data_IF_322337860701
#
_entry.id   IF_322337860701
#
_cell.length_a   1.000
_cell.length_b   1.000
_cell.length_c   1.000
_cell.angle_alpha   90.00
_cell.angle_beta   90.00
_cell.angle_gamma   90.00
#
_symmetry.space_group_name_H-M   'P 1'
#
loop_
_entity.id
_entity.type
_entity.pdbx_description
1 polymer ?
#
# COMPACT_ATOMS: atom_id res chain seq x y z
N UNK A 1 -37.06 7.26 56.94
CA UNK A 1 -38.11 6.13 56.65
C UNK A 1 -38.60 6.59 55.66
N UNK A 2 -38.50 7.18 54.62
CA UNK A 2 -38.82 7.44 53.36
C UNK A 2 -38.14 6.81 52.10
N UNK A 3 -36.86 6.56 52.61
CA UNK A 3 -36.67 5.80 51.12
C UNK A 3 -36.89 3.91 50.97
N UNK A 4 -37.08 3.67 52.41
CA UNK A 4 -37.79 2.61 52.23
C UNK A 4 -39.00 2.26 51.50
N UNK A 5 -39.47 2.99 50.64
CA UNK A 5 -41.45 3.28 50.26
C UNK A 5 -41.41 2.85 48.81
N UNK A 6 -39.99 2.89 48.33
CA UNK A 6 -39.83 2.80 46.40
C UNK A 6 -38.46 2.14 46.44
N UNK A 7 -38.88 1.04 46.00
CA UNK A 7 -37.61 -0.27 45.85
C UNK A 7 -36.75 0.03 44.91
N UNK A 8 -36.13 1.29 44.44
CA UNK A 8 -35.54 1.95 42.96
C UNK A 8 -33.96 1.23 42.97
N UNK A 9 -33.61 0.47 44.09
CA UNK A 9 -32.38 -0.24 43.45
C UNK A 9 -32.51 -1.89 43.60
N UNK A 10 -33.67 -2.33 43.29
CA UNK A 10 -34.07 -3.43 42.92
C UNK A 10 -33.80 -3.03 41.38
N UNK A 11 -32.89 -3.41 40.82
CA UNK A 11 -32.86 -3.53 39.20
C UNK A 11 -33.60 -4.80 38.65
N UNK A 12 -34.55 -4.76 38.89
CA UNK A 12 -35.47 -5.65 38.00
C UNK A 12 -35.39 -5.82 36.77
N UNK A 13 -35.22 -7.00 36.28
CA UNK A 13 -34.94 -7.57 34.72
C UNK A 13 -35.96 -7.03 33.52
N UNK A 14 -35.64 -6.33 32.68
CA UNK A 14 -36.72 -6.11 31.71
C UNK A 14 -38.07 -7.28 31.37
N UNK A 15 -39.19 -7.69 32.02
CA UNK A 15 -39.72 -8.83 31.30
C UNK A 15 -39.37 -9.04 30.01
N UNK A 16 -39.49 -10.22 29.32
CA UNK A 16 -38.98 -10.42 28.11
C UNK A 16 -40.41 -9.50 27.36
N UNK A 17 -39.99 -8.80 25.93
CA UNK A 17 -40.90 -8.52 25.34
C UNK A 17 -41.80 -9.56 24.92
N UNK A 18 -43.57 -9.48 25.07
CA UNK A 18 -44.01 -10.32 23.77
C UNK A 18 -44.85 -10.16 22.95
N UNK A 19 -44.57 -10.70 21.70
CA UNK A 19 -44.61 -10.63 20.32
C UNK A 19 -46.16 -10.18 20.42
N UNK A 20 -46.36 -8.87 19.46
CA UNK A 20 -47.49 -8.24 19.57
C UNK A 20 -48.01 -8.98 18.34
N UNK A 21 -49.43 -9.63 18.19
CA UNK A 21 -50.38 -10.20 16.95
C UNK A 21 -50.77 -8.38 16.19
N UNK A 22 -50.02 -8.41 15.28
CA UNK A 22 -50.96 -7.78 14.01
C UNK A 22 -51.41 -7.39 12.64
N UNK A 23 -52.56 -7.07 12.57
CA UNK A 23 -53.48 -7.59 11.59
C UNK A 23 -52.94 -6.70 9.78
N UNK A 24 -52.80 -6.93 9.31
CA UNK A 24 -52.21 -6.35 7.76
C UNK A 24 -53.50 -5.06 7.04
N UNK A 25 -53.33 -4.27 7.34
CA UNK A 25 -54.60 -3.42 6.83
C UNK A 25 -55.12 -3.81 5.14
N UNK A 26 -53.59 -4.40 4.08
CA UNK A 26 -54.12 -4.65 3.13
C UNK A 26 -54.68 -5.89 3.05
N UNK A 27 -54.71 -7.11 3.35
CA UNK A 27 -54.94 -8.28 3.42
C UNK A 27 -56.18 -9.25 4.17
N UNK A 28 -55.52 -8.58 5.62
CA UNK A 28 -56.21 -9.03 6.41
C UNK A 28 -54.99 -10.17 7.83
N UNK A 29 -53.84 -10.55 6.59
CA UNK A 29 -53.45 -11.61 7.60
C UNK A 29 -52.62 -11.32 8.62
N UNK A 30 -52.79 -12.23 9.79
CA UNK A 30 -52.00 -12.15 10.88
C UNK A 30 -50.40 -11.78 10.83
N UNK A 31 -49.81 -10.80 11.41
CA UNK A 31 -48.15 -10.91 11.62
C UNK A 31 -48.04 -10.73 12.60
N UNK A 32 -46.56 -10.93 13.32
CA UNK A 32 -46.04 -11.09 14.84
C UNK A 32 -45.15 -9.97 14.69
N UNK A 33 -45.36 -9.24 15.36
CA UNK A 33 -44.34 -7.75 15.94
C UNK A 33 -43.53 -8.46 16.94
N UNK A 34 -41.71 -8.79 16.33
CA UNK A 34 -41.14 -9.49 17.14
C UNK A 34 -40.51 -8.74 18.24
N UNK A 35 -40.22 -7.45 17.91
CA UNK A 35 -39.48 -6.24 18.45
C UNK A 35 -40.36 -4.99 18.28
N UNK A 36 -40.14 -4.61 19.57
CA UNK A 36 -41.24 -3.61 20.05
C UNK A 36 -40.54 -2.45 19.37
N UNK A 37 -39.47 -1.89 19.10
CA UNK A 37 -38.59 -1.28 17.93
C UNK A 37 -39.49 -1.22 16.94
N UNK A 38 -39.78 -2.03 16.39
CA UNK A 38 -40.02 -2.32 15.08
C UNK A 38 -41.36 -1.23 14.30
N UNK A 39 -40.58 -0.38 13.36
CA UNK A 39 -41.17 0.53 12.93
C UNK A 39 -42.10 0.45 11.83
N UNK A 40 -41.18 -0.16 10.79
CA UNK A 40 -41.38 -1.15 9.64
C UNK A 40 -41.47 -2.63 9.56
N UNK A 41 -42.74 -2.75 9.07
CA UNK A 41 -42.96 -4.22 8.94
C UNK A 41 -43.84 -5.03 7.18
N UNK A 42 -43.23 -5.57 6.77
CA UNK A 42 -43.81 -6.27 5.17
C UNK A 42 -44.23 -7.69 5.38
N UNK A 43 -45.22 -7.45 5.14
CA UNK A 43 -46.47 -9.14 4.96
C UNK A 43 -46.26 -9.61 4.31
N UNK A 44 -45.96 -11.05 4.91
CA UNK A 44 -45.19 -12.25 4.44
C UNK A 44 -46.61 -12.58 3.61
N UNK A 45 -47.75 -12.18 3.72
CA UNK A 45 -48.61 -12.91 2.83
C UNK A 45 -49.02 -11.79 1.30
N UNK A 46 -49.06 -10.66 1.56
CA UNK A 46 -49.15 -10.04 0.65
C UNK A 46 -48.36 -8.96 -0.25
N UNK A 47 -47.23 -9.04 0.40
CA UNK A 47 -45.73 -7.92 0.18
C UNK A 47 -45.73 -6.59 0.72
N UNK A 48 -47.15 -6.11 1.32
CA UNK A 48 -47.38 -5.07 1.47
C UNK A 48 -46.70 -4.32 2.77
N UNK A 49 -45.67 -2.78 2.51
CA UNK A 49 -45.23 -2.37 3.44
C UNK A 49 -45.77 -1.66 4.47
N UNK A 50 -45.86 -1.88 5.91
CA UNK A 50 -46.53 -1.51 6.84
C UNK A 50 -45.77 -0.94 7.70
N UNK A 51 -46.18 0.70 7.97
CA UNK A 51 -45.82 1.54 9.00
C UNK A 51 -46.44 1.36 10.42
N UNK A 52 -45.79 0.92 10.86
CA UNK A 52 -46.62 0.14 13.14
C UNK A 52 -45.77 0.72 14.10
N UNK A 53 -44.77 2.08 13.78
CA UNK A 53 -44.56 2.91 14.59
C UNK A 53 -45.62 3.26 15.21
N UNK A 54 -46.85 3.74 15.15
CA UNK A 54 -47.87 4.27 15.47
C UNK A 54 -49.19 3.12 16.06
N UNK A 55 -50.17 3.38 17.03
CA UNK A 55 -50.96 2.38 17.08
C UNK A 55 -52.12 1.90 15.60
N UNK A 56 -52.00 2.95 14.69
CA UNK A 56 -52.88 2.80 13.89
C UNK A 56 -51.63 2.41 12.63
N UNK A 57 -51.81 1.04 11.54
CA UNK A 57 -50.65 0.93 11.17
C UNK A 57 -51.30 1.50 9.59
N UNK A 58 -50.68 1.91 9.29
CA UNK A 58 -50.35 2.65 7.88
C UNK A 58 -49.71 1.53 6.22
N UNK A 59 -50.88 1.94 5.19
CA UNK A 59 -50.11 0.84 3.94
C UNK A 59 -49.08 2.25 3.91
N UNK A 60 -47.61 1.93 3.63
CA UNK A 60 -46.60 2.41 2.72
C UNK A 60 -46.61 1.97 1.67
N UNK A 61 -47.56 0.84 0.66
CA UNK A 61 -47.26 0.27 -0.16
C UNK A 61 -46.48 -1.18 -0.46
N UNK A 62 -46.00 -1.56 -1.56
CA UNK A 62 -45.63 -2.63 -1.93
C UNK A 62 -44.01 -2.47 -2.30
N UNK A 63 -43.41 -3.41 -1.89
CA UNK A 63 -41.88 -3.72 -2.61
C UNK A 63 -41.85 -4.32 -4.02
N UNK A 64 -40.45 -3.69 -4.36
CA UNK A 64 -40.49 -4.46 -5.33
C UNK A 64 -40.34 -6.09 -6.08
N UNK A 65 -41.19 -6.70 -6.81
CA UNK A 65 -42.08 -7.78 -7.17
C UNK A 65 -40.83 -9.15 -7.23
N UNK A 66 -39.75 -8.76 -7.65
CA UNK A 66 -38.84 -10.10 -7.51
C UNK A 66 -37.44 -9.92 -6.40
N UNK A 67 -37.96 -11.30 -5.16
CA UNK A 67 -37.57 -11.17 -4.00
C UNK A 67 -35.90 -11.90 -4.43
N UNK A 68 -35.22 -11.18 -3.69
CA UNK A 68 -33.64 -11.71 -4.27
C UNK A 68 -33.40 -12.90 -3.81
N UNK A 69 -32.40 -13.72 -3.86
CA UNK A 69 -31.77 -15.03 -3.23
C UNK A 69 -30.79 -14.63 -1.75
N UNK A 70 -31.73 -15.52 -0.93
CA UNK A 70 -30.67 -14.60 0.21
C UNK A 70 -30.46 -15.99 1.09
N UNK A 71 -29.00 -16.83 1.56
CA UNK A 71 -28.91 -17.70 2.27
C UNK A 71 -29.36 -17.71 3.02
N UNK A 72 -29.89 -16.65 4.42
CA UNK A 72 -30.64 -17.15 4.96
C UNK A 72 -32.32 -16.93 5.03
N UNK A 73 -32.88 -17.05 5.59
CA UNK A 73 -34.39 -16.69 5.92
C UNK A 73 -34.66 -16.23 6.95
N UNK A 74 -36.10 -15.51 7.21
CA UNK A 74 -36.59 -14.60 8.53
C UNK A 74 -37.13 -15.80 8.92
N UNK A 75 -36.77 -16.05 10.15
CA UNK A 75 -37.00 -16.97 11.77
C UNK A 75 -35.78 -17.64 11.94
N UNK A 76 -35.27 -17.73 10.62
CA UNK A 76 -33.74 -18.58 11.23
C UNK A 76 -32.93 -18.32 12.20
N UNK A 77 -32.39 -19.20 12.94
CA UNK A 77 -31.94 -19.21 14.64
C UNK A 77 -30.12 -18.78 14.00
N UNK A 78 -29.90 -17.71 14.45
CA UNK A 78 -28.60 -17.19 14.70
C UNK A 78 -27.79 -17.57 16.16
N UNK A 79 -26.54 -17.97 16.45
CA UNK A 79 -26.26 -18.31 17.45
C UNK A 79 -25.00 -17.55 17.82
N UNK A 80 -24.71 -16.77 18.39
CA UNK A 80 -23.42 -15.82 18.77
C UNK A 80 -23.21 -16.08 20.33
N UNK A 81 -22.22 -16.19 20.76
CA UNK A 81 -21.96 -15.88 22.08
C UNK A 81 -22.86 -16.57 22.75
N UNK A 82 -23.03 -17.54 23.05
CA UNK A 82 -24.14 -18.41 23.66
C UNK A 82 -25.59 -17.90 23.82
N UNK A 83 -25.28 -17.16 22.78
CA UNK A 83 -27.23 -16.62 23.00
C UNK A 83 -27.77 -16.97 21.25
N UNK A 84 -29.21 -17.56 21.11
CA UNK A 84 -29.68 -17.51 19.94
C UNK A 84 -30.42 -16.27 19.91
N UNK A 85 -30.29 -15.12 18.43
CA UNK A 85 -31.14 -14.74 17.85
C UNK A 85 -31.94 -15.58 16.93
N UNK A 86 -32.75 -14.32 16.70
CA UNK A 86 -33.29 -14.73 15.14
C UNK A 86 -33.13 -13.60 14.12
N UNK A 87 -33.56 -14.25 12.87
CA UNK A 87 -33.64 -13.30 11.95
C UNK A 87 -34.62 -12.62 11.39
N UNK A 88 -35.03 -10.84 11.91
CA UNK A 88 -36.69 -10.72 11.70
C UNK A 88 -36.11 -9.69 10.33
N UNK A 89 -35.73 -9.12 10.07
CA UNK A 89 -35.24 -8.22 8.52
C UNK A 89 -34.00 -9.30 7.58
N UNK A 90 -34.57 -8.76 6.54
CA UNK A 90 -33.45 -9.09 5.03
C UNK A 90 -33.16 -7.56 4.36
N UNK A 91 -32.15 -7.02 4.12
CA UNK A 91 -31.87 -6.17 3.09
C UNK A 91 -30.99 -6.49 2.17
N UNK A 92 -31.41 -5.95 0.67
CA UNK A 92 -30.47 -5.91 -0.33
C UNK A 92 -29.77 -4.92 -0.58
N UNK A 93 -28.47 -4.38 -0.50
CA UNK A 93 -28.02 -3.29 -1.22
C UNK A 93 -27.21 -3.65 -2.34
N UNK A 94 -27.46 -2.78 -2.93
CA UNK A 94 -26.25 -2.05 -4.18
C UNK A 94 -25.10 -1.27 -4.21
N UNK A 95 -23.91 -1.71 -4.41
CA UNK A 95 -22.55 -0.98 -4.04
C UNK A 95 -22.48 0.24 -5.15
N UNK A 96 -22.62 1.43 -5.27
CA UNK A 96 -21.63 2.05 -6.42
C UNK A 96 -22.54 2.27 -7.63
N UNK A 97 -24.07 1.86 -7.44
CA UNK A 97 -25.01 1.15 -8.66
C UNK A 97 -24.69 0.22 -9.34
N UNK A 98 -23.60 -0.45 -9.23
CA UNK A 98 -23.35 -1.96 -9.26
C UNK A 98 -23.72 -2.98 -9.39
N UNK A 99 -24.82 -3.61 -9.82
CA UNK A 99 -25.65 -4.51 -9.69
C UNK A 99 -25.23 -5.92 -9.38
N UNK A 100 -24.05 -5.58 -9.67
CA UNK A 100 -22.77 -7.44 -9.51
C UNK A 100 -21.97 -7.21 -8.10
N UNK A 101 -22.20 -5.55 -7.43
CA UNK A 101 -21.93 -5.44 -6.05
C UNK A 101 -22.49 -5.51 -4.82
N UNK A 102 -23.13 -6.45 -5.21
CA UNK A 102 -24.15 -6.95 -3.96
C UNK A 102 -23.93 -7.24 -1.96
N UNK A 103 -24.91 -6.85 -1.83
CA UNK A 103 -24.63 -6.95 -0.23
C UNK A 103 -25.45 -7.04 0.66
N UNK A 104 -25.87 -8.13 1.51
CA UNK A 104 -27.48 -8.88 1.85
C UNK A 104 -26.51 -8.27 3.08
N UNK A 105 -27.75 -7.90 3.95
CA UNK A 105 -27.89 -7.76 5.21
C UNK A 105 -29.23 -8.33 5.82
N UNK A 106 -28.60 -8.73 7.18
CA UNK A 106 -29.30 -9.25 8.02
C UNK A 106 -29.94 -9.13 9.80
N UNK A 107 -31.20 -8.42 9.94
CA UNK A 107 -31.43 -7.90 11.51
C UNK A 107 -31.59 -9.31 12.10
N UNK A 108 -30.76 -9.15 12.92
CA UNK A 108 -30.64 -10.78 14.18
C UNK A 108 -31.56 -10.10 15.55
N UNK A 109 -32.60 -10.49 16.46
CA UNK A 109 -33.18 -9.78 17.32
C UNK A 109 -33.52 -11.06 18.10
N UNK A 110 -32.92 -10.60 19.64
CA UNK A 110 -33.20 -11.47 20.93
C UNK A 110 -33.82 -10.50 21.93
N UNK A 111 -34.99 -10.53 22.91
CA UNK A 111 -35.64 -10.16 23.28
C UNK A 111 -34.88 -9.67 24.39
N UNK A 112 -33.76 -10.21 25.09
CA UNK A 112 -32.98 -9.83 26.05
C UNK A 112 -31.53 -9.45 25.63
N UNK A 113 -30.91 -9.51 24.49
CA UNK A 113 -29.54 -9.06 24.10
C UNK A 113 -29.82 -7.70 22.74
N UNK A 114 -31.06 -7.51 22.52
CA UNK A 114 -31.84 -6.19 21.38
C UNK A 114 -30.95 -6.88 20.26
N UNK A 115 -30.75 -5.87 19.17
CA UNK A 115 -30.45 -6.17 17.95
C UNK A 115 -29.07 -6.11 17.87
N UNK A 116 -28.91 -6.79 16.05
CA UNK A 116 -27.62 -7.52 15.93
C UNK A 116 -27.36 -7.15 14.16
N UNK A 117 -26.42 -6.67 13.65
CA UNK A 117 -26.23 -6.86 12.47
C UNK A 117 -25.41 -7.73 11.94
N UNK A 118 -25.77 -8.94 11.07
CA UNK A 118 -24.85 -10.10 10.02
C UNK A 118 -25.14 -9.44 8.75
N UNK A 119 -24.16 -8.64 8.12
CA UNK A 119 -23.70 -8.39 7.08
C UNK A 119 -23.05 -9.74 6.19
N UNK A 120 -23.03 -9.23 4.60
CA UNK A 120 -22.88 -10.59 3.94
C UNK A 120 -22.56 -10.15 2.38
N UNK A 121 -21.06 -10.56 2.26
CA UNK A 121 -20.56 -9.91 0.54
C UNK A 121 -19.09 -10.89 0.08
N UNK A 122 -19.91 -11.19 -1.21
CA UNK A 122 -19.10 -12.26 -1.68
C UNK A 122 -18.40 -13.33 -0.56
N UNK A 123 -19.86 -13.90 0.08
CA UNK A 123 -19.22 -15.07 0.88
C UNK A 123 -18.48 -14.46 2.18
N UNK A 124 -17.96 -13.42 2.53
CA UNK A 124 -17.42 -12.96 3.70
C UNK A 124 -18.89 -12.77 4.07
N UNK A 125 -18.97 -13.04 5.52
CA UNK A 125 -19.65 -11.93 6.46
C UNK A 125 -18.65 -10.96 7.99
N UNK A 126 -19.84 -10.51 8.25
CA UNK A 126 -19.17 -9.69 9.04
C UNK A 126 -20.46 -9.34 9.74
N UNK A 127 -20.61 -9.42 11.72
CA UNK A 127 -21.66 -9.06 12.44
C UNK A 127 -21.12 -7.84 13.41
N UNK A 128 -22.42 -7.27 13.38
CA UNK A 128 -22.31 -5.68 14.16
C UNK A 128 -22.94 -5.70 15.31
N UNK A 129 -22.65 -5.14 16.07
CA UNK A 129 -24.17 -4.11 16.97
C UNK A 129 -23.76 -2.68 16.66
N UNK A 130 -24.45 -1.50 16.91
CA UNK A 130 -24.63 -0.17 17.44
C UNK A 130 -24.01 -0.24 18.26
N UNK A 131 -22.64 1.05 18.70
CA UNK A 131 -21.59 1.35 19.43
C UNK A 131 -22.22 3.19 19.57
N UNK A 132 -21.89 3.57 20.31
CA UNK A 132 -21.90 5.63 20.84
C UNK A 132 -20.57 5.80 20.94
N UNK A 133 -19.35 4.93 20.35
CA UNK A 133 -17.60 5.43 20.73
C UNK A 133 -17.81 6.25 19.20
N UNK A 134 -17.73 7.43 19.17
CA UNK A 134 -17.35 7.91 17.81
C UNK A 134 -16.21 8.19 17.16
N UNK A 135 -15.54 8.35 16.15
CA UNK A 135 -14.54 8.94 16.02
C UNK A 135 -14.02 10.10 16.12
N UNK A 136 -12.44 10.18 15.97
CA UNK A 136 -12.01 11.54 16.28
C UNK A 136 -11.85 12.33 15.23
N UNK A 137 -12.28 11.93 13.96
CA UNK A 137 -11.67 12.47 12.76
C UNK A 137 -13.14 12.18 12.11
N UNK A 138 -13.69 12.74 10.76
CA UNK A 138 -14.32 12.62 10.00
C UNK A 138 -13.97 11.33 9.34
N UNK A 139 -15.21 10.03 9.12
CA UNK A 139 -14.73 8.86 8.88
C UNK A 139 -14.52 8.79 7.30
N UNK A 140 -15.32 9.86 6.56
CA UNK A 140 -16.13 9.80 5.48
C UNK A 140 -14.58 10.09 4.55
N UNK A 141 -13.60 10.67 5.23
CA UNK A 141 -12.53 11.43 4.13
C UNK A 141 -11.38 10.72 4.47
N UNK A 142 -11.51 9.36 4.96
CA UNK A 142 -10.20 8.85 5.01
C UNK A 142 -10.52 7.52 3.28
N UNK A 143 -9.47 7.41 3.17
CA UNK A 143 -9.59 6.60 1.56
C UNK A 143 -8.49 4.85 2.45
N UNK A 144 -8.75 3.74 1.51
CA UNK A 144 -8.03 2.71 2.10
C UNK A 144 -6.74 2.70 2.95
N UNK A 145 -6.65 2.10 3.55
CA UNK A 145 -5.00 2.35 4.42
C UNK A 145 -4.72 3.73 5.49
N UNK A 146 -5.80 4.38 5.42
CA UNK A 146 -5.68 5.52 5.87
C UNK A 146 -6.16 5.16 7.65
N UNK A 147 -5.72 5.70 8.46
CA UNK A 147 -6.06 5.17 10.15
C UNK A 147 -6.72 6.42 10.90
N UNK A 148 -7.90 5.76 11.64
CA UNK A 148 -8.73 6.62 11.92
C UNK A 148 -8.42 6.12 13.67
N UNK A 149 -8.77 7.01 14.51
CA UNK A 149 -8.87 6.59 15.86
C UNK A 149 -10.25 6.99 16.86
N UNK A 150 -10.40 6.48 17.50
CA UNK A 150 -11.90 6.60 18.40
C UNK A 150 -11.45 7.08 19.93
N UNK A 151 -12.36 7.47 20.43
CA UNK A 151 -12.31 8.10 21.87
C UNK A 151 -12.24 7.32 22.94
N UNK A 152 -12.64 5.70 22.30
CA UNK A 152 -12.18 4.91 23.61
C UNK A 152 -10.48 4.24 23.24
N UNK A 153 -9.32 5.29 22.41
CA UNK A 153 -8.51 4.52 22.36
C UNK A 153 -7.89 3.45 21.26
N UNK A 154 -9.31 3.32 20.53
CA UNK A 154 -8.67 1.89 19.58
C UNK A 154 -8.38 2.72 18.39
N UNK A 155 -7.89 2.15 17.82
CA UNK A 155 -6.98 2.62 16.36
C UNK A 155 -7.87 1.54 15.10
N UNK A 156 -7.81 2.24 14.09
CA UNK A 156 -8.18 1.54 12.91
C UNK A 156 -7.90 1.86 11.63
N UNK A 157 -7.79 0.82 10.73
CA UNK A 157 -7.22 1.14 9.47
C UNK A 157 -8.55 0.65 8.57
N UNK A 158 -8.69 1.83 7.55
CA UNK A 158 -9.88 1.89 6.77
C UNK A 158 -9.66 1.12 5.56
N UNK A 159 -10.82 -0.15 5.56
CA UNK A 159 -10.86 -0.91 4.61
C UNK A 159 -12.00 -0.33 3.36
N UNK A 160 -12.32 0.57 2.85
CA UNK A 160 -12.96 0.72 1.97
C UNK A 160 -14.36 1.52 2.52
N UNK A 161 -15.09 2.99 1.48
CA UNK A 161 -15.99 3.70 1.54
C UNK A 161 -16.91 3.60 0.49
N UNK A 162 -17.74 4.00 0.08
CA UNK A 162 -18.93 3.71 -0.79
C UNK A 162 -19.96 4.37 -0.25
N UNK A 163 -21.42 4.28 -1.20
CA UNK A 163 -22.54 4.39 -1.12
C UNK A 163 -23.49 2.95 -1.32
N UNK A 164 -24.45 2.51 -0.30
CA UNK A 164 -24.78 1.71 -0.53
C UNK A 164 -26.68 2.25 -1.36
N UNK A 165 -26.93 1.81 -1.92
CA UNK A 165 -28.51 1.79 -2.89
C UNK A 165 -29.02 0.68 -1.71
N UNK A 166 -29.80 0.70 -1.73
CA UNK A 166 -31.38 -0.24 -0.86
C UNK A 166 -32.28 -0.45 -1.54
N UNK A 167 -32.19 -2.05 -2.38
CA UNK A 167 -32.77 -2.33 -3.43
C UNK A 167 -33.62 -3.65 -2.99
N UNK A 168 -33.83 -4.22 -2.29
CA UNK A 168 -34.55 -5.29 -1.43
C UNK A 168 -34.98 -4.90 -0.04
N UNK A 169 -36.06 -4.84 0.73
CA UNK A 169 -36.27 -5.45 1.82
C UNK A 169 -37.40 -5.80 2.32
N UNK A 170 -37.37 -6.85 3.07
CA UNK A 170 -38.77 -7.72 4.15
C UNK A 170 -38.42 -8.04 5.55
N UNK A 171 -39.55 -8.06 6.02
CA UNK A 171 -39.24 -8.22 7.68
C UNK A 171 -40.11 -7.04 8.24
N UNK A 172 -38.91 -7.02 9.59
CA UNK A 172 -39.43 -6.22 10.49
C UNK A 172 -38.33 -5.29 10.83
N UNK A 173 -38.50 -4.04 10.91
CA UNK A 173 -37.06 -3.22 10.44
C UNK A 173 -37.22 -2.46 11.72
N UNK A 174 -36.64 -1.58 12.91
CA UNK A 174 -36.27 -0.26 13.64
C UNK A 174 -36.84 0.93 12.93
N UNK A 175 -36.86 0.70 11.41
CA UNK A 175 -36.68 2.02 10.91
C UNK A 175 -37.69 2.07 9.33
N UNK A 176 -38.34 3.20 9.02
CA UNK A 176 -38.99 3.06 7.84
C UNK A 176 -37.86 3.10 6.45
N UNK A 177 -37.70 2.09 6.14
CA UNK A 177 -36.82 1.83 5.23
C UNK A 177 -37.41 2.48 3.66
N UNK A 178 -37.16 2.82 2.98
CA UNK A 178 -37.58 2.73 1.46
C UNK A 178 -36.31 2.36 0.56
N UNK A 179 -37.36 1.76 -0.80
CA UNK A 179 -36.55 1.75 -1.70
C UNK A 179 -35.69 2.70 -2.65
N UNK A 180 -34.44 2.20 -2.86
CA UNK A 180 -33.68 3.28 -3.34
C UNK A 180 -32.89 4.25 -2.46
N UNK A 181 -33.38 4.25 -0.90
CA UNK A 181 -32.50 4.79 0.36
C UNK A 181 -30.80 4.67 -0.11
N UNK A 182 -30.56 5.43 0.01
CA UNK A 182 -28.76 5.59 -0.26
C UNK A 182 -28.29 6.11 1.72
N UNK A 183 -26.96 5.21 1.32
CA UNK A 183 -26.44 5.28 2.84
C UNK A 183 -24.91 5.45 2.34
N UNK A 184 -24.19 6.17 3.07
CA UNK A 184 -22.95 6.32 2.73
C UNK A 184 -22.08 5.50 3.84
N UNK A 185 -21.49 4.76 3.48
CA UNK A 185 -20.10 3.96 4.65
C UNK A 185 -19.35 4.31 4.71
N UNK A 186 -18.65 3.80 5.64
CA UNK A 186 -17.13 3.83 6.04
C UNK A 186 -16.77 2.60 6.80
N UNK A 187 -16.03 1.66 6.34
CA UNK A 187 -15.55 0.39 6.81
C UNK A 187 -14.15 0.57 7.27
N UNK A 188 -13.58 -0.09 8.81
CA UNK A 188 -12.28 -0.33 9.15
C UNK A 188 -12.28 -1.82 9.75
N UNK A 189 -10.61 -1.66 9.67
CA UNK A 189 -10.56 -2.53 10.73
C UNK A 189 -9.58 -2.26 12.02
N UNK A 190 -8.93 -3.17 12.59
CA UNK A 190 -8.94 -2.73 14.16
C UNK A 190 -7.32 -2.94 14.02
N UNK A 191 -6.32 -2.01 14.26
CA UNK A 191 -4.75 -1.77 13.54
C UNK A 191 -4.36 -2.83 14.51
N UNK A 192 -4.02 -3.49 15.36
CA UNK A 192 -3.89 -4.57 15.84
C UNK A 192 -3.87 -6.40 15.47
N UNK A 193 -4.82 -5.91 14.49
CA UNK A 193 -5.21 -7.30 13.56
C UNK A 193 -6.26 -8.31 14.59
N UNK A 194 -6.63 -8.12 15.37
CA UNK A 194 -7.63 -8.60 16.23
C UNK A 194 -8.94 -9.21 15.56
N UNK A 195 -8.96 -8.98 14.42
CA UNK A 195 -10.15 -9.63 13.22
C UNK A 195 -11.72 -8.61 13.41
N UNK A 196 -11.48 -7.49 14.60
CA UNK A 196 -12.30 -6.46 14.92
C UNK A 196 -12.41 -5.55 13.78
N UNK A 197 -13.72 -4.72 13.63
CA UNK A 197 -14.46 -3.95 12.56
C UNK A 197 -15.15 -2.91 13.47
N UNK A 198 -15.23 -1.93 12.55
CA UNK A 198 -15.71 -0.74 13.26
C UNK A 198 -16.19 -0.35 11.68
N UNK A 199 -17.89 0.65 11.52
CA UNK A 199 -18.71 0.57 10.94
C UNK A 199 -18.95 2.50 10.86
N UNK A 200 -19.08 3.20 10.33
CA UNK A 200 -19.59 4.92 10.18
C UNK A 200 -20.81 4.51 8.72
N UNK A 201 -22.20 5.02 9.18
CA UNK A 201 -23.00 5.15 7.87
C UNK A 201 -23.42 6.33 8.08
N UNK A 202 -24.14 6.61 6.93
CA UNK A 202 -24.45 7.91 7.23
C UNK A 202 -25.99 7.96 6.21
N UNK A 203 -27.22 7.81 6.66
CA UNK A 203 -28.67 8.24 6.22
C UNK A 203 -29.01 9.64 6.40
N UNK A 204 -29.44 10.20 5.62
CA UNK A 204 -29.58 11.80 5.34
C UNK A 204 -28.78 12.59 6.62
N UNK A 205 -29.25 13.02 7.71
CA UNK A 205 -28.56 13.73 8.49
C UNK A 205 -28.31 13.04 10.20
N UNK A 206 -28.90 11.87 9.69
CA UNK A 206 -28.33 10.97 10.74
C UNK A 206 -26.98 9.74 10.69
N UNK A 207 -26.08 10.30 11.92
CA UNK A 207 -24.67 9.16 11.21
C UNK A 207 -24.69 7.49 12.46
N UNK A 208 -24.79 6.32 11.81
CA UNK A 208 -24.87 5.62 13.22
C UNK A 208 -23.21 4.88 13.14
N UNK A 209 -23.25 4.84 14.04
CA UNK A 209 -21.65 3.90 14.35
C UNK A 209 -22.04 2.30 14.67
N UNK A 210 -21.36 1.42 14.28
CA UNK A 210 -21.26 -0.08 14.35
C UNK A 210 -20.30 -0.26 15.40
N UNK A 211 -19.84 -1.50 15.68
CA UNK A 211 -18.71 -2.27 16.10
C UNK A 211 -18.51 -3.88 15.66
N UNK A 212 -17.68 -4.34 15.91
CA UNK A 212 -18.29 -5.65 15.29
C UNK A 212 -17.26 -6.88 15.22
N UNK A 213 -17.37 -7.79 14.16
CA UNK A 213 -15.77 -8.46 13.43
C UNK A 213 -16.54 -9.43 12.71
N UNK A 214 -15.62 -9.53 11.43
CA UNK A 214 -15.66 -10.40 10.90
C UNK A 214 -15.94 -11.82 11.07
N UNK A 215 -16.31 -12.52 10.01
CA UNK A 215 -17.20 -13.67 10.35
C UNK A 215 -16.51 -14.75 9.06
N UNK A 216 -15.91 -16.30 9.21
CA UNK A 216 -16.04 -16.99 8.27
C UNK A 216 -17.05 -17.60 7.87
N UNK A 217 -17.32 -18.19 6.77
CA UNK A 217 -18.43 -18.77 6.53
C UNK A 217 -18.68 -20.39 7.31
N UNK A 218 -17.63 -20.91 7.54
CA UNK A 218 -17.98 -22.03 8.68
C UNK A 218 -18.43 -21.32 9.86
N UNK A 219 -18.07 -20.28 10.59
CA UNK A 219 -18.32 -20.10 11.82
C UNK A 219 -20.12 -19.46 11.37
N UNK A 220 -20.65 -19.28 10.28
CA UNK A 220 -21.94 -18.66 10.14
C UNK A 220 -22.26 -20.28 9.93
N UNK A 221 -21.95 -21.32 9.07
CA UNK A 221 -22.44 -22.25 9.13
C UNK A 221 -22.84 -22.94 10.39
N UNK A 222 -21.91 -22.98 11.29
CA UNK A 222 -22.16 -23.33 13.03
C UNK A 222 -23.03 -22.57 13.57
N UNK A 223 -22.92 -21.01 13.54
CA UNK A 223 -24.27 -20.28 14.28
C UNK A 223 -25.60 -20.17 13.86
N UNK A 224 -25.66 -20.87 12.26
CA UNK A 224 -27.21 -21.03 11.85
C UNK A 224 -27.50 -22.55 12.22
N UNK A 225 -26.00 -23.23 11.71
CA UNK A 225 -26.80 -24.93 11.93
C UNK A 225 -26.37 -25.17 11.02
N UNK A 226 -25.99 -24.75 9.87
CA UNK A 226 -26.68 -24.90 7.84
C UNK A 226 -25.28 -25.35 8.40
N UNK A 227 -24.86 -26.61 7.73
CA UNK A 227 -23.83 -27.24 7.47
C UNK A 227 -23.20 -26.94 6.01
N UNK A 228 -24.32 -26.84 5.35
CA UNK A 228 -24.27 -26.89 3.56
C UNK A 228 -24.84 -25.66 2.94
N UNK A 229 -24.83 -24.60 4.05
CA UNK A 229 -25.25 -22.83 3.68
C UNK A 229 -23.81 -23.08 2.39
N UNK A 230 -24.60 -22.04 1.50
CA UNK A 230 -23.75 -21.79 0.76
C UNK A 230 -22.46 -22.89 -0.22
N UNK A 231 -22.75 -23.95 0.13
CA UNK A 231 -21.76 -25.05 -0.44
C UNK A 231 -22.18 -24.79 -2.16
N UNK A 232 -21.01 -25.20 -3.10
CA UNK A 232 -20.79 -25.10 -4.49
C UNK A 232 -21.27 -26.64 -4.44
N UNK A 233 -21.98 -27.17 -5.67
CA UNK A 233 -21.81 -28.54 -6.12
C UNK A 233 -21.10 -29.06 -6.32
N UNK A 234 -19.69 -28.59 -6.23
CA UNK A 234 -18.65 -29.66 -6.12
C UNK A 234 -18.12 -29.78 -4.90
N UNK A 235 -18.68 -29.03 -3.63
CA UNK A 235 -18.43 -29.06 -2.27
C UNK A 235 -19.08 -30.81 -1.94
N UNK A 236 -20.61 -30.10 -2.01
CA UNK A 236 -21.31 -31.43 -2.05
C UNK A 236 -21.39 -32.12 -2.45
N UNK A 237 -21.01 -32.92 -3.66
CA UNK A 237 -20.52 -34.09 -4.04
C UNK A 237 -19.00 -34.62 -3.41
N UNK A 238 -18.26 -34.08 -2.70
CA UNK A 238 -17.13 -34.49 -2.20
C UNK A 238 -15.75 -34.64 -3.43
N UNK A 239 -16.06 -33.73 -4.37
CA UNK A 239 -15.15 -33.84 -5.66
C UNK A 239 -14.35 -32.61 -5.32
N UNK A 240 -13.63 -32.03 -4.38
CA UNK A 240 -13.40 -30.86 -4.07
C UNK A 240 -12.05 -31.46 -3.46
N UNK A 241 -10.78 -31.73 -4.32
CA UNK A 241 -9.14 -32.08 -3.51
C UNK A 241 -8.46 -30.70 -3.38
N UNK A 242 -8.88 -29.93 -3.80
CA UNK A 242 -8.09 -28.42 -3.52
C UNK A 242 -9.19 -27.55 -2.57
N UNK A 243 -9.03 -27.43 -1.35
CA UNK A 243 -10.36 -26.15 -1.04
C UNK A 243 -10.19 -25.01 -1.96
N UNK A 244 -10.96 -24.65 -2.81
CA UNK A 244 -11.13 -23.18 -2.93
C UNK A 244 -10.57 -21.91 -2.25
N UNK A 245 -9.71 -21.98 -2.53
CA UNK A 245 -9.30 -20.66 -1.89
C UNK A 245 -10.18 -19.44 -2.06
N UNK A 246 -11.18 -19.53 -1.34
CA UNK A 246 -11.74 -18.49 -0.54
C UNK A 246 -10.62 -17.81 -0.18
N UNK A 247 -9.59 -16.94 -0.88
CA UNK A 247 -8.83 -15.74 -0.22
C UNK A 247 -9.69 -15.12 1.03
N UNK A 248 -9.51 -15.45 2.53
CA UNK A 248 -8.96 -14.56 3.58
C UNK A 248 -9.58 -13.83 3.09
N UNK A 249 -10.91 -12.32 3.65
CA UNK A 249 -10.71 -11.30 3.12
C UNK A 249 -9.20 -10.52 3.80
N UNK A 250 -8.90 -9.50 2.85
CA UNK A 250 -7.54 -9.38 2.87
C UNK A 250 -7.72 -8.82 4.55
N UNK A 251 -6.76 -8.50 5.62
CA UNK A 251 -6.36 -8.08 6.61
C UNK A 251 -5.56 -6.58 6.37
N UNK A 252 -6.68 -5.40 6.14
CA UNK A 252 -5.51 -4.30 4.82
C UNK A 252 -4.86 -3.63 5.78
N UNK A 253 -4.94 -3.97 7.40
CA UNK A 253 -4.49 -3.34 8.38
C UNK A 253 -2.88 -4.25 8.83
N UNK A 254 -2.75 -5.55 8.43
CA UNK A 254 -1.49 -6.57 8.16
C UNK A 254 -0.90 -5.94 6.70
N UNK A 255 -1.68 -5.97 5.87
CA UNK A 255 -1.16 -5.45 4.31
C UNK A 255 -0.69 -4.09 4.34
N UNK A 256 -0.68 -3.31 4.93
CA UNK A 256 -0.10 -1.81 5.10
C UNK A 256 1.36 -1.92 5.87
N UNK A 257 0.92 -2.86 7.17
CA UNK A 257 2.47 -3.08 7.85
C UNK A 257 3.50 -3.88 7.38
N UNK A 258 3.23 -4.79 6.32
CA UNK A 258 3.71 -5.11 5.37
C UNK A 258 4.59 -4.24 4.60
N UNK A 259 3.90 -3.65 3.09
CA UNK A 259 4.35 -2.06 2.65
C UNK A 259 4.89 -1.01 3.29
N UNK A 260 4.40 -0.22 4.82
CA UNK A 260 5.54 0.18 5.72
C UNK A 260 6.91 -0.44 5.66
N UNK A 261 7.08 -1.60 6.19
CA UNK A 261 7.85 -2.58 6.71
C UNK A 261 9.03 -2.47 5.40
N UNK A 262 8.62 -2.85 4.26
CA UNK A 262 9.66 -2.85 2.56
C UNK A 262 9.68 -2.07 2.31
N UNK A 263 8.83 -0.35 2.44
CA UNK A 263 9.40 0.81 2.62
C UNK A 263 10.69 1.32 3.45
N UNK A 264 10.18 0.98 4.10
CA UNK A 264 11.44 0.76 5.37
C UNK A 264 12.90 0.12 5.37
N UNK A 265 12.79 -1.03 4.59
CA UNK A 265 13.89 -1.34 4.49
C UNK A 265 14.44 -1.27 3.50
N UNK A 266 13.51 -0.68 1.78
CA UNK A 266 14.21 -0.20 0.75
C UNK A 266 15.14 1.05 1.03
N UNK A 267 14.14 2.03 2.23
CA UNK A 267 14.62 2.77 2.22
C UNK A 267 16.23 3.19 3.06
N UNK A 268 16.37 2.07 3.97
CA UNK A 268 17.49 1.85 4.96
C UNK A 268 18.52 1.16 3.99
N UNK A 269 18.32 -0.21 3.00
CA UNK A 269 19.04 -0.14 2.02
C UNK A 269 19.69 0.95 1.05
N UNK A 270 18.78 2.02 0.43
CA UNK A 270 19.37 2.75 -0.03
C UNK A 270 20.29 3.75 1.13
N UNK A 271 19.74 4.09 2.10
CA UNK A 271 20.52 4.80 3.03
C UNK A 271 22.36 4.21 2.82
N UNK A 272 22.20 3.13 3.45
CA UNK A 272 23.28 2.52 3.35
C UNK A 272 24.19 2.35 2.09
N UNK A 273 23.67 1.97 1.00
CA UNK A 273 24.91 2.02 -0.53
C UNK A 273 25.04 3.14 -0.26
N UNK A 274 23.84 4.60 -0.68
CA UNK A 274 24.45 5.98 -0.74
C UNK A 274 25.37 6.13 0.30
N UNK A 275 25.51 5.68 1.46
CA UNK A 275 26.61 6.16 2.70
C UNK A 275 27.90 5.78 2.27
N UNK A 276 28.04 3.93 1.87
CA UNK A 276 29.27 3.38 1.21
C UNK A 276 29.25 4.27 -0.17
N UNK A 277 28.57 4.44 -0.85
CA UNK A 277 28.86 5.18 -2.61
C UNK A 277 29.70 6.61 -1.68
N UNK A 278 29.40 7.01 -1.01
CA UNK A 278 30.02 8.69 -0.76
C UNK A 278 31.42 8.40 -0.19
N UNK A 279 31.56 6.87 0.96
CA UNK A 279 32.51 7.14 1.74
C UNK A 279 33.56 6.79 0.60
N UNK A 280 32.73 5.74 -0.48
CA UNK A 280 34.01 5.78 -1.26
C UNK A 280 34.75 6.62 -2.52
N UNK A 281 34.17 7.40 -2.92
CA UNK A 281 34.73 8.61 -3.34
C UNK A 281 35.19 9.23 -2.58
N UNK A 282 35.09 9.35 -1.29
CA UNK A 282 36.17 10.29 -0.46
C UNK A 282 37.19 9.53 0.05
N UNK A 283 37.27 8.29 -0.50
CA UNK A 283 39.29 7.67 0.08
C UNK A 283 39.65 7.88 -1.03
N UNK A 284 40.50 7.58 -0.66
CA UNK A 284 41.85 8.06 -1.72
C UNK A 284 43.29 9.44 -1.30
N UNK A 285 44.12 9.04 -1.15
CA UNK A 285 45.38 10.29 -0.78
C UNK A 285 45.95 10.85 -2.08
N UNK A 286 45.98 12.33 -2.62
CA UNK A 286 46.49 12.77 -3.14
C UNK A 286 47.99 12.37 -2.93
N UNK A 287 48.34 11.91 -3.98
CA UNK A 287 50.21 11.26 -3.79
C UNK A 287 50.76 12.62 -5.09
N UNK A 288 50.18 12.88 -6.12
CA UNK A 288 50.96 13.64 -6.96
C UNK A 288 50.18 14.64 -7.69
N UNK A 289 50.41 15.42 -8.02
CA UNK A 289 49.48 16.70 -8.52
C UNK A 289 50.56 17.71 -9.29
N UNK A 290 50.82 17.42 -10.94
CA UNK A 290 51.80 18.34 -12.16
C UNK A 290 51.03 18.33 -12.96
N UNK A 291 51.41 19.72 -13.46
CA UNK A 291 50.88 20.17 -14.91
C UNK A 291 51.97 20.13 -15.64
N UNK A 292 52.21 19.88 -16.95
CA UNK A 292 52.95 19.78 -18.10
C UNK A 292 52.37 20.92 -19.03
N UNK A 293 53.07 21.30 -20.00
CA UNK A 293 53.11 22.29 -21.05
C UNK A 293 53.07 21.06 -21.91
N UNK A 294 52.84 21.72 -23.27
CA UNK A 294 52.39 21.06 -24.81
C UNK A 294 54.08 20.69 -25.03
N UNK A 295 55.17 21.36 -24.93
CA UNK A 295 56.34 21.53 -25.17
C UNK A 295 56.97 20.32 -24.47
N UNK A 296 56.81 20.28 -23.03
CA UNK A 296 57.56 18.84 -22.43
C UNK A 296 56.91 17.49 -22.63
N UNK A 297 55.61 17.94 -23.33
CA UNK A 297 55.09 16.55 -23.17
C UNK A 297 55.11 16.07 -24.80
N UNK A 298 55.91 16.59 -25.39
CA UNK A 298 56.38 16.70 -27.00
C UNK A 298 57.77 15.75 -27.26
N UNK A 299 58.46 15.82 -25.78
CA UNK A 299 60.26 15.78 -25.71
C UNK A 299 59.77 14.43 -24.71
N UNK A 300 58.86 14.20 -24.05
CA UNK A 300 58.83 12.91 -23.40
C UNK A 300 59.09 13.47 -21.93
N UNK A 301 58.26 13.24 -20.94
CA UNK A 301 58.46 14.10 -19.44
C UNK A 301 58.02 12.71 -18.66
N UNK A 302 59.08 12.79 -17.23
CA UNK A 302 58.61 12.26 -16.40
C UNK A 302 58.03 13.04 -14.92
N UNK A 303 57.10 12.81 -14.07
CA UNK A 303 56.94 12.89 -13.11
C UNK A 303 57.65 13.62 -11.71
N UNK A 304 57.51 13.59 -10.63
CA UNK A 304 58.42 13.43 -9.64
C UNK A 304 57.80 12.55 -9.18
N UNK A 305 58.80 11.94 -8.35
CA UNK A 305 58.21 10.54 -7.61
C UNK A 305 57.31 10.79 -6.86
N UNK A 306 56.22 9.57 -6.77
CA UNK A 306 55.42 9.03 -5.80
C UNK A 306 55.44 8.13 -4.89
N UNK A 307 54.58 8.00 -3.59
CA UNK A 307 54.69 7.15 -3.32
C UNK A 307 53.45 5.99 -3.50
N UNK A 308 53.46 4.53 -3.32
CA UNK A 308 52.42 3.81 -3.39
C UNK A 308 52.45 3.27 -2.01
N UNK A 309 51.65 3.37 -1.08
CA UNK A 309 52.06 3.38 0.33
C UNK A 309 51.55 1.64 0.90
N UNK A 310 50.70 0.85 -0.22
CA UNK A 310 50.56 -0.68 0.14
C UNK A 310 50.73 -1.62 -1.11
N UNK A 311 51.28 -3.09 -1.24
CA UNK A 311 51.27 -3.56 -1.86
C UNK A 311 50.20 -4.32 -2.33
N UNK A 312 49.65 -4.40 -3.74
CA UNK A 312 48.28 -5.16 -4.33
C UNK A 312 47.20 -4.01 -4.39
N UNK A 313 47.96 -2.30 -4.08
CA UNK A 313 46.29 -1.32 -4.15
C UNK A 313 46.11 -0.77 -5.44
N UNK A 314 45.04 -0.12 -5.06
CA UNK A 314 44.27 0.47 -6.48
C UNK A 314 44.60 2.06 -6.50
N UNK A 315 45.69 2.39 -7.42
CA UNK A 315 45.90 4.01 -7.67
C UNK A 315 44.72 4.34 -8.95
N UNK A 316 44.51 5.96 -8.78
CA UNK A 316 43.60 6.39 -9.69
C UNK A 316 44.59 7.14 -10.40
N UNK A 317 44.85 7.46 -11.58
CA UNK A 317 45.38 8.53 -12.26
C UNK A 317 44.64 8.89 -13.22
N UNK A 318 44.73 10.67 -12.90
CA UNK A 318 43.49 11.53 -13.73
C UNK A 318 43.99 12.37 -14.80
N UNK A 319 44.09 11.84 -15.95
CA UNK A 319 44.29 13.39 -16.86
C UNK A 319 43.55 14.13 -17.20
N UNK A 320 44.12 15.55 -17.31
CA UNK A 320 43.21 16.30 -17.42
C UNK A 320 44.25 17.45 -18.53
N UNK A 321 43.44 17.40 -20.05
CA UNK A 321 43.84 18.88 -20.76
C UNK A 321 43.62 19.90 -20.51
N UNK A 322 44.94 21.32 -20.53
CA UNK A 322 45.11 22.22 -19.93
C UNK A 322 45.88 22.77 -21.54
N UNK A 323 45.50 24.34 -21.90
CA UNK A 323 43.97 24.35 -22.37
C UNK A 323 43.06 23.28 -22.17
N UNK A 324 41.54 23.27 -21.89
CA UNK A 324 40.83 22.66 -22.36
C UNK A 324 40.43 22.55 -23.78
N UNK A 325 40.16 21.14 -24.64
CA UNK A 325 40.13 20.50 -25.70
C UNK A 325 38.67 21.12 -26.48
N UNK A 326 39.07 21.64 -27.58
CA UNK A 326 38.18 22.05 -28.23
C UNK A 326 37.71 22.01 -29.94
N UNK A 327 36.81 20.92 -29.65
CA UNK A 327 36.48 20.70 -30.72
C UNK A 327 38.01 19.69 -31.64
N UNK A 328 38.06 18.75 -30.58
CA UNK A 328 39.84 18.29 -30.38
C UNK A 328 39.90 17.24 -30.08
N UNK A 329 40.92 16.39 -30.51
CA UNK A 329 41.33 15.17 -29.50
C UNK A 329 42.85 15.05 -29.09
N UNK A 330 43.48 14.23 -28.15
CA UNK A 330 44.54 14.41 -27.61
C UNK A 330 44.57 12.88 -27.23
N UNK A 331 45.51 11.78 -27.85
CA UNK A 331 46.73 10.93 -27.33
C UNK A 331 47.76 10.88 -26.24
N UNK A 332 47.41 10.29 -25.36
CA UNK A 332 48.85 10.29 -24.39
C UNK A 332 48.81 8.69 -24.43
N UNK A 333 50.53 8.71 -24.03
CA UNK A 333 51.34 7.27 -23.48
C UNK A 333 51.65 7.89 -22.33
N UNK A 334 51.09 6.75 -21.46
CA UNK A 334 51.34 7.11 -20.12
C UNK A 334 51.79 5.35 -19.45
N UNK A 335 53.03 5.90 -19.02
CA UNK A 335 54.35 4.86 -18.76
C UNK A 335 54.37 4.65 -17.74
N UNK A 336 53.71 3.64 -16.33
CA UNK A 336 54.28 3.87 -15.06
C UNK A 336 55.72 3.03 -14.82
N UNK A 337 56.69 3.60 -14.33
CA UNK A 337 57.85 2.87 -14.18
C UNK A 337 58.12 2.94 -12.29
N UNK A 338 59.13 1.83 -12.03
CA UNK A 338 59.29 1.67 -10.63
C UNK A 338 60.87 2.56 -10.66
N UNK A 339 61.09 2.68 -9.36
CA UNK A 339 62.74 2.96 -8.95
C UNK A 339 63.82 2.02 -9.57
N UNK A 340 63.55 0.90 -9.86
CA UNK A 340 64.61 0.19 -10.70
C UNK A 340 64.70 0.24 -11.67
N UNK A 341 63.34 0.88 -12.78
CA UNK A 341 63.71 1.30 -13.95
C UNK A 341 62.43 0.07 -15.05
N UNK A 342 62.05 -0.77 -14.03
CA UNK A 342 61.32 -1.62 -14.39
C UNK A 342 59.96 -1.30 -14.69
N UNK A 343 59.64 -1.13 -16.24
CA UNK A 343 58.06 -0.72 -16.36
C UNK A 343 57.26 -1.62 -16.00
N UNK A 344 56.44 -1.33 -15.76
CA UNK A 344 54.87 -1.95 -15.05
C UNK A 344 53.77 -1.98 -15.20
N UNK A 345 53.69 -0.75 -16.53
CA UNK A 345 52.38 -0.92 -17.04
C UNK A 345 52.41 0.35 -18.01
N UNK A 346 52.12 -0.06 -19.72
CA UNK A 346 51.81 0.87 -20.78
C UNK A 346 50.47 1.28 -20.62
N UNK A 347 50.01 2.49 -20.82
CA UNK A 347 48.55 2.61 -21.58
C UNK A 347 48.22 3.80 -21.84
N UNK A 348 47.69 3.87 -23.39
CA UNK A 348 46.83 4.60 -24.42
C UNK A 348 45.66 5.15 -23.71
N UNK A 349 45.97 6.69 -23.15
CA UNK A 349 45.05 7.31 -22.58
C UNK A 349 44.66 8.44 -23.87
N UNK A 350 42.41 8.56 -24.07
CA UNK A 350 42.38 9.20 -25.16
C UNK A 350 41.69 10.82 -24.48
N UNK A 351 41.73 11.42 -24.85
CA UNK A 351 40.47 12.58 -24.88
C UNK A 351 40.35 13.18 -25.57
N UNK A 352 38.29 13.84 -25.75
CA UNK A 352 38.59 14.31 -26.94
C UNK A 352 37.29 15.15 -26.35
N UNK A 353 36.44 16.46 -26.82
CA UNK A 353 35.50 17.02 -26.85
C UNK A 353 35.24 17.71 -28.25
N UNK A 354 34.14 17.44 -28.28
CA UNK A 354 33.34 18.31 -29.35
C UNK A 354 31.92 18.91 -29.08
N UNK A 355 31.95 19.82 -29.39
CA UNK A 355 30.66 20.56 -29.31
C UNK A 355 30.09 21.40 -30.63
N UNK A 356 28.86 21.43 -30.26
CA UNK A 356 28.11 22.39 -31.82
C UNK A 356 26.85 22.54 -31.89
N UNK A 357 26.31 23.17 -32.81
CA UNK A 357 24.70 22.83 -33.12
C UNK A 357 23.89 22.67 -34.03
N UNK A 358 23.31 21.86 -34.02
CA UNK A 358 22.17 21.20 -35.43
C UNK A 358 20.66 21.46 -35.58
N UNK A 359 20.06 21.94 -36.30
CA UNK A 359 18.80 21.93 -36.34
C UNK A 359 17.87 23.48 -35.16
N UNK A 360 19.22 24.43 -34.39
CA UNK A 360 18.58 25.11 -33.60
C UNK A 360 19.11 24.37 -31.88
N UNK A 361 19.13 22.78 -31.93
CA UNK A 361 19.68 21.90 -30.70
C UNK A 361 21.44 22.04 -30.81
N UNK A 362 21.50 22.10 -29.05
CA UNK A 362 23.10 22.69 -28.80
C UNK A 362 23.42 20.85 -28.19
N UNK A 363 24.72 20.66 -28.79
CA UNK A 363 24.98 19.26 -28.35
C UNK A 363 26.73 19.25 -27.71
N UNK A 364 27.28 18.48 -27.07
CA UNK A 364 28.72 18.16 -26.87
C UNK A 364 28.99 16.85 -26.57
N UNK A 365 29.60 16.41 -26.52
CA UNK A 365 30.20 14.90 -26.54
C UNK A 365 31.93 14.94 -26.21
N UNK A 366 31.83 13.03 -25.63
CA UNK A 366 33.35 13.11 -25.21
C UNK A 366 33.29 14.06 -23.88
N UNK A 367 34.81 14.26 -22.90
CA UNK A 367 35.17 14.64 -22.23
C UNK A 367 36.61 14.84 -22.11
N UNK A 368 36.70 15.83 -21.16
CA UNK A 368 38.03 16.82 -20.78
C UNK A 368 38.98 16.25 -19.84
N UNK A 369 38.50 14.62 -19.65
CA UNK A 369 39.39 14.12 -18.45
C UNK A 369 39.34 12.41 -18.65
N UNK A 370 40.24 12.00 -18.49
CA UNK A 370 40.42 10.56 -18.69
C UNK A 370 40.87 10.06 -17.30
N UNK A 371 40.55 8.86 -16.69
CA UNK A 371 40.60 8.15 -15.65
C UNK A 371 40.95 6.89 -15.63
N UNK A 372 42.08 6.50 -15.23
CA UNK A 372 42.84 5.22 -15.10
C UNK A 372 42.85 4.64 -13.60
N UNK A 373 42.17 3.25 -13.65
CA UNK A 373 42.43 2.69 -12.27
C UNK A 373 43.53 1.49 -12.33
N UNK A 374 44.50 1.15 -11.76
CA UNK A 374 45.51 0.52 -12.05
C UNK A 374 45.69 -0.16 -10.37
N UNK A 375 46.07 -1.38 -10.65
CA UNK A 375 46.34 -2.20 -9.14
C UNK A 375 48.06 -2.47 -9.43
N UNK A 376 48.74 -1.85 -8.43
CA UNK A 376 50.12 -2.02 -8.14
C UNK A 376 50.34 -3.02 -7.39
N UNK A 377 51.03 -4.15 -7.31
CA UNK A 377 51.43 -4.88 -7.04
C UNK A 377 52.17 -5.10 -5.72
N UNK A 378 53.33 -3.68 -5.69
CA UNK A 378 54.30 -3.55 -4.89
C UNK A 378 54.16 -2.38 -4.53
N UNK A 379 54.51 -1.91 -3.06
CA UNK A 379 54.87 -0.51 -2.63
C UNK A 379 56.20 0.07 -2.93
N UNK A 380 55.84 1.11 -2.72
CA UNK A 380 57.16 1.72 -3.85
C UNK A 380 57.14 3.01 -4.07
N UNK A 381 58.35 3.39 -4.49
CA UNK A 381 57.97 4.46 -5.16
C UNK A 381 58.39 4.27 -6.67
N UNK A 382 57.24 5.26 -7.63
CA UNK A 382 56.81 5.51 -8.87
C UNK A 382 56.99 6.66 -9.85
N UNK A 383 57.43 6.48 -11.03
CA UNK A 383 57.22 7.62 -11.72
C UNK A 383 56.37 7.31 -12.84
N UNK A 384 55.52 8.46 -13.65
CA UNK A 384 55.16 8.22 -14.97
C UNK A 384 55.97 8.98 -15.92
N UNK A 385 55.94 8.40 -16.78
CA UNK A 385 56.74 8.70 -18.25
C UNK A 385 55.38 9.16 -18.99
N UNK A 386 55.20 10.40 -19.62
CA UNK A 386 54.27 10.78 -20.50
C UNK A 386 54.85 11.33 -21.91
N UNK A 387 54.18 11.01 -22.84
CA UNK A 387 54.26 11.69 -24.10
C UNK A 387 52.86 11.95 -24.84
N UNK A 388 52.61 12.55 -25.78
CA UNK A 388 50.78 12.68 -26.70
C UNK A 388 51.42 13.68 -27.62
N UNK A 389 50.11 13.13 -28.25
CA UNK A 389 49.77 14.25 -29.75
C UNK A 389 48.71 14.78 -29.45
N UNK A 390 48.08 15.19 -30.47
CA UNK A 390 46.79 16.16 -30.49
C UNK A 390 46.36 16.50 -31.85
N UNK A 391 44.89 16.79 -31.98
CA UNK A 391 44.33 17.48 -32.99
C UNK A 391 43.73 17.95 -33.68
N UNK A 392 42.91 18.65 -34.37
CA UNK A 392 41.86 19.40 -34.59
C UNK A 392 40.66 18.63 -35.38
N UNK A 393 39.40 18.59 -35.36
CA UNK A 393 38.33 17.87 -35.75
C UNK A 393 39.04 16.08 -35.57
N UNK A 394 38.11 16.22 -36.91
CA UNK A 394 38.47 14.55 -37.71
C UNK A 394 39.84 14.17 -38.08
N UNK A 395 40.74 15.05 -37.91
CA UNK A 395 42.59 14.92 -38.46
C UNK A 395 42.89 13.45 -38.12
N UNK A 396 42.97 12.68 -39.28
CA UNK A 396 43.50 11.04 -38.33
C UNK A 396 45.42 10.68 -37.64
N UNK A 397 45.60 11.76 -38.21
CA UNK A 397 47.02 12.14 -37.86
C UNK A 397 47.74 13.15 -37.09
N UNK A 398 48.26 13.02 -35.73
CA UNK A 398 49.55 14.01 -35.60
C UNK A 398 50.88 13.44 -35.20
N UNK A 399 51.70 14.37 -35.11
CA UNK A 399 53.35 13.89 -34.77
C UNK A 399 53.28 14.62 -33.28
N UNK A 400 52.46 15.89 -32.82
CA UNK A 400 52.92 16.62 -31.32
C UNK A 400 51.58 16.82 -31.17
N UNK A 401 51.49 17.46 -29.54
CA UNK A 401 50.64 18.21 -28.92
C UNK A 401 50.64 19.62 -28.92
N UNK A 402 49.86 20.19 -28.85
CA UNK A 402 49.56 21.69 -28.96
C UNK A 402 49.02 21.92 -27.33
N UNK A 403 48.57 20.80 -26.58
CA UNK A 403 47.51 21.19 -25.19
C UNK A 403 48.79 20.26 -24.57
N UNK A 404 48.62 20.76 -22.60
CA UNK A 404 49.42 20.31 -21.43
C UNK A 404 48.73 19.62 -21.29
N UNK A 405 49.10 19.24 -20.16
CA UNK A 405 48.61 17.74 -19.49
C UNK A 405 48.45 18.31 -18.00
N UNK A 406 47.46 17.88 -17.23
CA UNK A 406 47.25 18.10 -15.82
C UNK A 406 47.10 16.51 -15.18
N UNK A 407 48.34 16.21 -14.26
CA UNK A 407 48.03 14.50 -13.89
C UNK A 407 47.66 14.39 -12.41
N UNK A 408 47.46 13.80 -11.82
CA UNK A 408 47.60 13.82 -10.39
C UNK A 408 46.82 12.41 -10.33
N UNK A 409 47.72 11.60 -9.18
CA UNK A 409 47.66 10.46 -8.83
C UNK A 409 46.71 10.23 -7.42
N UNK A 410 46.19 9.84 -6.91
CA UNK A 410 45.35 9.52 -5.72
C UNK A 410 45.79 7.64 -5.15
N UNK A 411 46.18 7.53 -4.23
CA UNK A 411 46.94 6.12 -3.42
C UNK A 411 45.29 6.08 -2.84
N UNK A 412 45.21 4.30 -2.50
CA UNK A 412 44.26 3.83 -2.00
C UNK A 412 42.86 4.16 -2.14
N UNK A 413 43.01 4.23 -3.63
CA UNK A 413 40.99 4.21 -4.53
C UNK A 413 40.46 2.72 -4.19
N UNK A 414 39.36 3.32 -3.98
CA UNK A 414 38.01 2.10 -4.13
C UNK A 414 37.67 2.29 -5.37
N UNK A 415 36.84 1.36 -5.68
CA UNK A 415 36.11 1.59 -6.76
C UNK A 415 34.55 1.74 -6.70
N UNK A 416 34.20 2.92 -7.26
CA UNK A 416 32.74 3.10 -5.94
C UNK A 416 31.40 2.34 -7.34
N UNK A 417 31.75 1.88 -8.47
CA UNK A 417 30.77 1.88 -8.94
C UNK A 417 29.79 0.62 -8.90
N UNK A 418 29.94 -0.22 -8.07
CA UNK A 418 29.53 -1.37 -7.62
C UNK A 418 28.38 -0.64 -7.03
N UNK A 419 28.73 0.19 -5.75
CA UNK A 419 28.28 0.66 -4.26
C UNK A 419 26.75 1.81 -5.36
N UNK A 420 27.61 2.80 -6.59
CA UNK A 420 26.73 3.31 -7.16
C UNK A 420 25.39 3.06 -7.84
N UNK A 421 25.81 1.24 -8.29
CA UNK A 421 25.06 0.24 -8.70
C UNK A 421 23.77 0.18 -8.23
N UNK A 422 24.38 -0.53 -6.80
CA UNK A 422 23.36 -0.92 -5.65
C UNK A 422 22.56 0.57 -5.12
N UNK A 423 23.19 1.79 -4.69
CA UNK A 423 22.10 2.53 -4.91
C UNK A 423 21.29 2.88 -5.79
N UNK A 424 21.70 2.52 -7.02
CA UNK A 424 20.08 3.15 -8.02
C UNK A 424 19.75 2.19 -8.02
N UNK A 425 20.04 0.44 -8.16
CA UNK A 425 18.85 -0.54 -8.05
C UNK A 425 17.83 -0.11 -6.50
N UNK A 426 19.00 0.09 -5.12
CA UNK A 426 17.63 0.36 -4.00
C UNK A 426 16.51 1.59 -4.15
N UNK A 427 17.32 2.09 -4.75
CA UNK A 427 16.35 3.45 -5.51
C UNK A 427 15.05 3.36 -6.43
N UNK A 428 15.32 2.34 -7.68
CA UNK A 428 14.32 1.76 -8.11
C UNK A 428 13.39 0.98 -7.45
N UNK A 429 14.03 0.15 -6.53
CA UNK A 429 12.74 -0.77 -5.13
C UNK A 429 12.54 0.03 -4.78
N UNK A 430 12.50 1.24 -4.11
CA UNK A 430 11.98 1.76 -3.07
C UNK A 430 10.60 2.47 -4.10
N UNK A 431 11.25 3.08 -5.37
CA UNK A 431 9.94 3.62 -6.25
C UNK A 431 8.83 2.20 -6.37
N UNK A 432 9.29 1.31 -6.87
CA UNK A 432 8.49 0.24 -7.57
C UNK A 432 7.74 0.06 -6.21
N UNK A 433 7.95 -0.25 -4.95
CA UNK A 433 7.17 -0.29 -3.88
C UNK A 433 6.23 1.08 -3.57
N UNK A 434 6.85 1.89 -3.54
CA UNK A 434 6.20 3.35 -3.15
C UNK A 434 4.52 2.76 -4.59
N UNK A 435 5.16 2.74 -5.64
CA UNK A 435 4.28 2.94 -6.93
C UNK A 435 3.10 1.40 -6.42
N UNK A 436 3.24 0.72 -5.87
CA UNK A 436 2.87 -0.65 -5.49
C UNK A 436 1.70 -0.52 -4.45
N UNK A 437 2.15 0.25 -3.25
CA UNK A 437 1.70 0.33 -2.70
C UNK A 437 0.49 1.70 -2.37
N UNK A 438 0.90 2.66 -3.68
CA UNK A 438 0.13 3.64 -3.75
C UNK A 438 -1.16 2.97 -4.49
N UNK A 439 -0.79 2.48 -5.88
CA UNK A 439 -1.73 1.33 -6.14
C UNK A 439 -2.72 0.45 -5.52
N UNK A 440 -2.04 -0.17 -4.29
CA UNK A 440 -2.96 -0.80 -3.20
C UNK A 440 -4.07 0.12 -2.64
N UNK A 441 -3.31 1.08 -1.89
CA UNK A 441 -4.35 1.90 -1.41
C UNK A 441 -5.23 2.76 -2.11
N UNK A 442 -5.10 2.96 -3.94
CA UNK A 442 -5.92 3.22 -4.76
C UNK A 442 -7.18 2.36 -5.35
N UNK A 443 -7.32 0.81 -4.61
CA UNK A 443 -7.90 -0.19 -5.29
C UNK A 443 -9.67 0.26 -5.09
N UNK A 444 -9.86 0.67 -4.04
CA UNK A 444 -11.65 0.98 -3.99
C UNK A 444 -12.25 2.58 -4.70
N UNK A 445 -10.94 3.44 -5.41
CA UNK A 445 -11.45 4.95 -6.35
C UNK A 445 -11.26 4.59 -7.57
N UNK A 446 -11.34 3.64 -7.92
CA UNK A 446 -11.40 3.18 -9.47
C UNK A 446 -12.69 2.28 -9.60
#
# INVERSE_FOLDING_TARGET
METEKYNLEKVRPRPPYTPKTIQCPSCGGGLSQKDEHSELIVCDYCGSHLDVSEEEKTVLGKGPGQKPKFPLEIGDAFHYRNTRFEIIARMEFIEDGDRTEQTLQYLLYNPRMGTMWLAAYKRNYSISKDTHVMPEDDAFTKSRGDTLDTHDGRKWVCEGRGTYELTYVDGALPWIAKIRDRIDYAEFSEMSGSGEQYEVQSIGDEIEYGAGRALSIASVRKATRKPDLEKTAAEKAGRMKQRVQESPPENVALTRKYYLRLLAIAALALLINGALAAYTFMQGKRVLSQTFSAEELNEGIETNPFRVSRANNVIKITTKAWPKLSNEWMALDVVMVREDDMMIHEYDGSIEYYHGSSGGEKWSEGGQTHNLYLRVPQKGYYRLALGGVSARGNTPKSSRTTHGIQVRVKDRVVFPWLFVASTVLSLVFLILIGLSFKSWKDEDDD
#
